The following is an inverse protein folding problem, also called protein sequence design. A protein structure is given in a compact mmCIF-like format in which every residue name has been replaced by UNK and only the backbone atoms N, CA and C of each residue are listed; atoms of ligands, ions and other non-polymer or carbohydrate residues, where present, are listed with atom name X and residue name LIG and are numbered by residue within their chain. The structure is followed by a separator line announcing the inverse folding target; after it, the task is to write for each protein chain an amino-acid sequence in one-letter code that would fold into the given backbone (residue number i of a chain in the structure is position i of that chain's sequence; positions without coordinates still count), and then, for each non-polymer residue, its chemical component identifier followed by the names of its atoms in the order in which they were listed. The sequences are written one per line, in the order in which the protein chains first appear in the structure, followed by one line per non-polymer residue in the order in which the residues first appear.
data_IF_413471161032
#
_entry.id   IF_413471161032
#
_cell.length_a   1.000
_cell.length_b   1.000
_cell.length_c   1.000
_cell.angle_alpha   90.00
_cell.angle_beta   90.00
_cell.angle_gamma   90.00
#
_symmetry.space_group_name_H-M   'P 1'
#
loop_
_entity.id
_entity.type
_entity.pdbx_description
1 polymer ?
#
# COMPACT_ATOMS: atom_id res chain seq x y z
N UNK A 1 26.00 -13.30 10.35
CA UNK A 1 26.76 -12.25 9.21
C UNK A 1 26.39 -12.51 8.12
N UNK A 2 25.13 -11.91 6.89
CA UNK A 2 24.97 -12.31 5.89
C UNK A 2 24.61 -10.63 5.70
N UNK A 3 25.22 -9.86 4.59
CA UNK A 3 25.42 -8.61 3.75
C UNK A 3 24.16 -8.65 3.12
N UNK A 4 23.05 -7.92 2.98
CA UNK A 4 22.54 -7.39 2.02
C UNK A 4 23.31 -6.45 0.95
N UNK A 5 23.41 -6.91 -0.02
CA UNK A 5 24.06 -6.42 -1.31
C UNK A 5 23.16 -5.23 -2.44
N UNK A 6 23.51 -4.12 -1.59
CA UNK A 6 22.81 -3.10 -2.92
C UNK A 6 23.04 -3.02 -3.98
N UNK A 7 21.58 -2.83 -4.24
CA UNK A 7 20.95 -3.14 -5.98
C UNK A 7 21.50 -1.94 -6.87
N UNK A 8 22.17 -1.49 -7.52
CA UNK A 8 22.64 -0.48 -8.60
C UNK A 8 21.56 -0.92 -9.46
N UNK A 9 21.13 -0.12 -10.36
CA UNK A 9 20.41 -0.01 -11.43
C UNK A 9 20.68 1.13 -12.45
N UNK A 10 21.49 0.82 -13.62
CA UNK A 10 21.76 2.65 -14.74
C UNK A 10 20.34 2.47 -15.54
N UNK A 11 20.86 4.03 -15.57
CA UNK A 11 19.92 4.85 -15.81
C UNK A 11 20.15 4.65 -17.78
N UNK A 12 19.02 4.21 -18.64
CA UNK A 12 19.39 4.65 -20.08
C UNK A 12 18.28 6.09 -20.48
N UNK A 13 18.56 7.00 -20.55
CA UNK A 13 18.58 8.38 -21.45
C UNK A 13 17.43 7.77 -22.58
N UNK A 14 16.24 8.38 -22.87
CA UNK A 14 15.74 8.81 -24.14
C UNK A 14 14.88 9.89 -24.41
N UNK A 15 15.42 11.33 -24.94
CA UNK A 15 15.13 12.33 -25.45
C UNK A 15 13.48 12.59 -25.79
N UNK A 16 13.23 13.76 -25.64
CA UNK A 16 12.31 14.40 -26.07
C UNK A 16 11.69 14.78 -27.61
N UNK A 17 10.45 14.34 -27.98
CA UNK A 17 9.77 14.98 -28.87
C UNK A 17 8.52 15.41 -28.85
N UNK A 18 8.58 17.28 -28.92
CA UNK A 18 7.46 17.54 -28.81
C UNK A 18 5.90 16.75 -29.44
N UNK A 19 4.44 17.11 -28.82
CA UNK A 19 3.74 17.68 -29.41
C UNK A 19 2.71 18.73 -28.53
N UNK A 20 2.43 19.84 -29.23
CA UNK A 20 1.43 21.35 -28.90
C UNK A 20 0.27 20.71 -28.27
N UNK A 21 -0.79 21.60 -27.84
CA UNK A 21 -1.43 21.38 -27.26
C UNK A 21 -2.54 23.05 -27.50
N UNK A 22 -3.75 22.77 -28.61
CA UNK A 22 -4.61 23.71 -28.86
C UNK A 22 -5.40 24.15 -27.26
N UNK A 23 -6.14 25.13 -27.27
CA UNK A 23 -7.14 25.84 -26.37
C UNK A 23 -7.90 25.93 -27.42
N UNK A 24 -9.52 25.68 -27.03
CA UNK A 24 -11.11 25.74 -27.54
C UNK A 24 -11.92 26.24 -26.76
N UNK A 25 -12.25 27.67 -26.50
CA UNK A 25 -13.15 28.79 -26.12
C UNK A 25 -14.85 27.63 -25.56
N UNK A 26 -15.01 27.97 -24.41
CA UNK A 26 -16.57 27.80 -23.93
C UNK A 26 -17.60 28.93 -24.86
N UNK A 27 -18.42 28.43 -25.55
CA UNK A 27 -19.61 29.22 -26.28
C UNK A 27 -20.61 30.00 -25.19
N UNK A 28 -21.30 30.61 -25.02
CA UNK A 28 -22.71 31.58 -24.47
C UNK A 28 -23.56 30.67 -24.94
N UNK A 29 -24.89 30.24 -24.18
CA UNK A 29 -26.35 30.81 -24.62
C UNK A 29 -26.92 31.61 -23.88
N UNK A 30 -27.80 32.14 -24.01
CA UNK A 30 -28.60 33.10 -23.26
C UNK A 30 -30.01 32.92 -23.43
N UNK A 31 -31.22 33.42 -22.25
CA UNK A 31 -32.74 33.94 -23.31
C UNK A 31 -33.37 32.50 -22.28
N UNK A 32 -34.62 33.47 -21.35
CA UNK A 32 -34.95 34.77 -21.15
C UNK A 32 -35.71 34.34 -19.67
N UNK A 33 -36.14 35.97 -19.27
CA UNK A 33 -36.66 36.13 -17.80
C UNK A 33 -38.28 36.13 -18.23
N UNK A 34 -38.95 35.57 -17.05
CA UNK A 34 -39.65 36.38 -16.08
C UNK A 34 -40.69 35.63 -15.06
N UNK A 35 -40.87 36.18 -14.07
CA UNK A 35 -42.44 36.32 -13.44
C UNK A 35 -42.26 36.73 -12.22
N UNK A 36 -42.63 37.55 -12.02
CA UNK A 36 -42.73 38.30 -10.71
C UNK A 36 -43.55 37.44 -9.46
N UNK A 37 -43.25 37.56 -8.23
CA UNK A 37 -44.07 37.08 -6.99
C UNK A 37 -44.22 38.48 -5.74
N UNK A 38 -45.55 38.96 -6.19
CA UNK A 38 -45.96 39.46 -4.74
C UNK A 38 -45.43 39.00 -3.60
N UNK A 39 -45.26 39.88 -2.40
CA UNK A 39 -45.21 40.12 -1.24
C UNK A 39 -46.46 40.15 -0.49
N UNK A 40 -46.86 38.81 0.10
CA UNK A 40 -47.69 39.20 1.13
C UNK A 40 -47.76 38.49 2.30
N UNK A 41 -47.70 39.45 3.43
CA UNK A 41 -47.70 38.81 4.84
C UNK A 41 -48.75 38.46 4.97
N UNK A 42 -48.67 36.94 5.70
CA UNK A 42 -49.32 36.66 6.41
C UNK A 42 -48.84 35.40 7.46
N UNK A 43 -48.65 35.52 9.08
CA UNK A 43 -48.54 34.85 9.99
C UNK A 43 -49.29 34.20 10.08
N UNK A 44 -48.84 32.61 10.61
CA UNK A 44 -49.70 31.57 11.06
C UNK A 44 -48.85 30.74 12.45
N UNK A 45 -49.13 31.09 13.55
CA UNK A 45 -49.54 30.55 14.73
C UNK A 45 -49.09 29.27 14.99
N UNK A 46 -47.93 29.07 16.22
CA UNK A 46 -47.78 27.90 16.10
C UNK A 46 -48.76 26.52 16.52
N UNK A 47 -48.78 25.50 16.26
CA UNK A 47 -49.71 24.08 16.77
C UNK A 47 -48.72 23.25 16.18
N UNK A 48 -48.25 22.38 17.52
CA UNK A 48 -47.67 21.36 17.01
C UNK A 48 -48.98 19.91 16.64
N UNK A 49 -48.54 18.88 16.49
CA UNK A 49 -48.76 17.93 16.69
C UNK A 49 -47.57 16.60 16.69
N UNK A 50 -47.80 15.86 17.64
CA UNK A 50 -46.50 14.93 16.99
C UNK A 50 -46.75 14.13 16.01
N UNK A 51 -45.56 14.40 15.45
CA UNK A 51 -45.34 13.51 14.21
C UNK A 51 -43.92 12.36 14.84
N UNK A 52 -45.22 11.25 14.81
CA UNK A 52 -43.71 9.86 15.44
C UNK A 52 -43.11 9.55 13.82
N UNK A 53 -41.85 9.83 14.25
CA UNK A 53 -40.67 10.16 13.03
C UNK A 53 -40.57 8.07 12.94
N UNK A 54 -41.28 8.14 11.76
CA UNK A 54 -40.91 6.82 11.20
C UNK A 54 -39.26 6.59 11.12
N UNK A 55 -38.22 6.19 11.71
CA UNK A 55 -37.23 5.81 11.51
C UNK A 55 -36.82 4.39 10.27
N UNK A 56 -37.43 4.75 8.76
CA UNK A 56 -37.37 3.75 7.88
C UNK A 56 -35.91 2.95 8.17
N UNK A 57 -35.54 2.16 9.09
CA UNK A 57 -34.96 0.80 9.34
C UNK A 57 -34.61 0.02 8.38
N UNK A 58 -33.39 0.20 7.30
CA UNK A 58 -33.80 -0.17 6.08
C UNK A 58 -33.14 -1.70 6.72
N UNK A 59 -33.22 -2.51 7.10
CA UNK A 59 -32.72 -3.83 6.85
C UNK A 59 -32.61 -4.32 5.79
N UNK A 60 -31.67 -4.66 5.19
CA UNK A 60 -30.79 -5.09 4.06
C UNK A 60 -30.47 -6.42 4.80
N UNK A 61 -30.54 -7.72 4.62
CA UNK A 61 -30.34 -8.95 5.28
C UNK A 61 -29.49 -9.27 4.21
N UNK A 62 -29.00 -8.82 3.51
CA UNK A 62 -27.50 -8.98 2.90
C UNK A 62 -26.11 -9.11 4.02
N UNK A 63 -25.57 -10.21 4.38
CA UNK A 63 -24.31 -10.43 5.60
C UNK A 63 -23.51 -8.97 5.37
N UNK A 64 -23.84 -7.73 5.83
CA UNK A 64 -23.32 -6.86 5.23
C UNK A 64 -21.98 -6.75 5.20
N UNK A 65 -21.58 -6.10 4.05
CA UNK A 65 -19.61 -6.66 3.42
C UNK A 65 -19.29 -5.02 4.82
N UNK A 66 -17.99 -5.62 5.04
CA UNK A 66 -17.54 -4.53 5.78
C UNK A 66 -16.99 -3.54 4.74
N UNK A 67 -17.38 -2.42 5.53
CA UNK A 67 -17.11 -1.26 5.02
C UNK A 67 -15.42 -0.77 5.24
N UNK A 68 -14.94 0.26 4.04
CA UNK A 68 -13.50 0.72 4.87
C UNK A 68 -13.40 1.12 5.70
N UNK A 69 -14.21 1.80 6.31
CA UNK A 69 -14.53 2.35 7.64
C UNK A 69 -13.92 1.44 8.94
N UNK A 70 -14.89 0.33 9.06
CA UNK A 70 -14.78 -0.80 9.46
C UNK A 70 -13.36 -1.68 9.56
N UNK A 71 -12.78 -1.74 8.28
CA UNK A 71 -11.68 -2.65 8.01
C UNK A 71 -10.75 -1.21 8.57
N UNK A 72 -10.54 -0.23 8.21
CA UNK A 72 -9.73 0.39 9.38
C UNK A 72 -9.67 0.43 10.84
N UNK A 73 -10.57 0.74 11.21
CA UNK A 73 -11.25 0.66 12.79
C UNK A 73 -10.78 -0.97 13.00
N UNK A 74 -10.44 -1.94 12.26
CA UNK A 74 -10.52 -3.20 12.83
C UNK A 74 -8.79 -3.17 13.31
N UNK A 75 -7.86 -2.99 12.19
CA UNK A 75 -6.50 -2.58 12.13
C UNK A 75 -6.34 -1.69 13.12
N UNK A 76 -6.93 -0.52 13.71
CA UNK A 76 -6.43 0.15 14.61
C UNK A 76 -6.85 -0.44 16.47
N UNK A 77 -8.36 -0.91 16.16
CA UNK A 77 -8.47 -2.14 16.86
C UNK A 77 -7.33 -3.12 17.45
N UNK A 78 -6.62 -4.05 16.64
CA UNK A 78 -6.21 -4.98 16.60
C UNK A 78 -4.47 -4.46 16.74
N UNK A 79 -3.86 -3.38 16.23
CA UNK A 79 -2.70 -3.00 16.39
C UNK A 79 -2.76 -1.35 17.07
N UNK A 80 -2.57 -1.16 18.91
CA UNK A 80 -2.63 -0.07 19.60
C UNK A 80 -1.95 0.55 19.75
N UNK A 81 -0.36 0.21 18.92
CA UNK A 81 0.98 1.11 19.37
C UNK A 81 1.06 2.30 18.58
N UNK A 82 1.67 3.33 18.76
CA UNK A 82 1.62 4.63 17.48
C UNK A 82 2.44 3.81 16.12
N UNK A 83 2.05 4.17 15.17
CA UNK A 83 2.52 3.83 14.20
C UNK A 83 3.68 5.21 13.77
N UNK A 84 4.61 5.61 13.06
CA UNK A 84 5.68 6.50 12.68
C UNK A 84 4.47 7.18 11.68
N UNK A 85 4.29 8.57 11.12
CA UNK A 85 3.36 9.27 10.32
C UNK A 85 3.57 8.61 8.67
N UNK A 86 4.81 8.13 8.75
CA UNK A 86 5.83 8.16 7.20
C UNK A 86 5.16 6.21 6.69
N UNK A 87 5.05 5.58 7.50
CA UNK A 87 4.36 4.02 7.25
C UNK A 87 2.83 4.38 6.94
N UNK A 88 2.29 5.02 8.20
CA UNK A 88 1.06 4.98 8.79
C UNK A 88 0.07 5.97 7.46
N UNK A 89 0.77 6.17 6.62
CA UNK A 89 -0.13 6.92 5.58
C UNK A 89 -0.11 5.83 4.44
N UNK A 90 1.20 5.49 3.97
CA UNK A 90 1.04 4.20 3.08
C UNK A 90 0.44 3.01 3.57
N UNK A 91 0.36 2.98 4.78
CA UNK A 91 -0.28 1.67 5.44
C UNK A 91 -2.08 1.53 4.85
N UNK A 92 -2.46 2.61 5.35
CA UNK A 92 -3.98 2.91 5.33
C UNK A 92 -4.11 3.33 4.03
N UNK A 93 -3.76 3.86 3.26
CA UNK A 93 -3.76 3.89 1.68
C UNK A 93 -3.55 2.49 1.26
N UNK A 94 -2.94 1.42 1.72
CA UNK A 94 -2.62 0.04 1.31
C UNK A 94 -4.47 -0.58 1.75
N UNK A 95 -4.34 -0.65 3.17
CA UNK A 95 -5.86 -0.99 3.54
C UNK A 95 -6.69 -1.09 2.86
N UNK A 96 -6.83 0.64 1.90
CA UNK A 96 -8.34 0.87 1.11
C UNK A 96 -7.98 -0.03 -0.21
N UNK A 97 -7.09 0.07 -0.34
CA UNK A 97 -6.70 -0.09 -1.71
C UNK A 97 -6.84 -1.92 -2.01
N UNK A 98 -6.50 -2.68 -1.13
CA UNK A 98 -7.06 -4.56 -0.40
C UNK A 98 -8.18 -4.69 -0.37
N UNK A 99 -8.73 -3.45 0.64
CA UNK A 99 -10.33 -3.87 1.14
C UNK A 99 -11.21 -3.54 -0.53
N UNK A 100 -11.20 -2.79 -1.31
CA UNK A 100 -11.63 -2.43 -2.69
C UNK A 100 -11.28 -3.77 -3.57
N UNK A 101 -10.52 -4.29 -3.46
CA UNK A 101 -10.29 -5.41 -3.90
C UNK A 101 -10.58 -7.15 -3.51
N UNK A 102 -10.64 -7.07 -2.10
CA UNK A 102 -10.98 -8.22 -1.21
C UNK A 102 -12.26 -8.49 -1.45
N UNK A 103 -13.00 -6.79 -1.53
CA UNK A 103 -14.83 -7.18 -1.67
C UNK A 103 -15.22 -7.13 -2.70
N UNK A 104 -14.35 -7.03 -3.65
CA UNK A 104 -15.36 -7.15 -5.44
C UNK A 104 -15.94 -8.78 -5.51
N UNK A 105 -16.65 -8.90 -6.32
CA UNK A 105 -17.45 -9.92 -6.32
C UNK A 105 -16.93 -10.82 -6.95
N UNK A 106 -15.50 -10.59 -7.85
CA UNK A 106 -15.04 -11.68 -8.78
C UNK A 106 -13.54 -11.85 -7.92
N UNK A 107 -12.88 -11.22 -6.51
CA UNK A 107 -12.14 -11.75 -5.54
C UNK A 107 -12.29 -13.41 -5.33
N UNK A 108 -10.99 -13.97 -5.34
CA UNK A 108 -10.64 -15.10 -5.00
C UNK A 108 -9.50 -15.03 -4.81
N UNK A 109 -8.87 -15.81 -3.67
CA UNK A 109 -7.43 -15.43 -3.42
C UNK A 109 -6.47 -16.79 -3.79
N UNK A 110 -5.60 -16.17 -3.72
CA UNK A 110 -4.41 -16.31 -4.90
C UNK A 110 -3.13 -16.19 -4.23
N UNK A 111 -2.09 -17.80 -4.44
CA UNK A 111 -0.87 -17.41 -3.62
C UNK A 111 0.24 -16.83 -4.06
N UNK A 112 -0.20 -15.80 -5.31
CA UNK A 112 0.76 -15.39 -6.35
C UNK A 112 0.39 -13.52 -6.09
N UNK A 113 -0.73 -13.83 -5.93
CA UNK A 113 -1.51 -12.14 -4.98
C UNK A 113 -0.69 -12.34 -4.00
N UNK A 114 -0.55 -13.45 -2.82
CA UNK A 114 -0.09 -13.32 -1.64
C UNK A 114 1.65 -12.98 -1.66
N UNK A 115 2.00 -13.78 -2.32
CA UNK A 115 3.53 -13.13 -2.45
C UNK A 115 3.83 -11.43 -2.90
N UNK A 116 2.88 -11.30 -3.94
CA UNK A 116 3.39 -9.69 -4.59
C UNK A 116 3.07 -8.42 -2.93
N UNK A 117 1.65 -9.21 -2.63
CA UNK A 117 1.74 -8.53 -1.36
C UNK A 117 2.77 -8.44 -0.04
N UNK A 118 2.79 -9.37 0.04
CA UNK A 118 4.14 -9.68 1.38
C UNK A 118 5.52 -9.04 0.73
N UNK A 119 5.46 -9.49 -0.59
CA UNK A 119 6.88 -8.26 -1.00
C UNK A 119 6.79 -6.99 -0.94
N UNK A 120 5.73 -6.35 -1.60
CA UNK A 120 5.13 -4.76 -1.14
C UNK A 120 5.11 -4.24 0.76
N UNK A 121 4.50 -5.26 1.27
CA UNK A 121 4.89 -5.29 2.31
C UNK A 121 6.36 -5.29 2.89
N UNK A 122 7.10 -6.12 3.09
CA UNK A 122 8.40 -6.64 3.19
C UNK A 122 9.24 -4.85 3.21
N UNK A 123 9.24 -4.74 2.10
CA UNK A 123 9.68 -3.46 1.23
C UNK A 123 9.36 -1.99 2.06
N UNK A 124 7.68 -2.04 2.35
CA UNK A 124 7.30 -0.83 2.57
C UNK A 124 7.87 -0.61 4.19
N UNK A 125 7.75 -1.91 4.62
CA UNK A 125 8.61 -1.69 6.06
C UNK A 125 9.68 -2.11 6.44
N UNK A 126 10.27 -2.29 5.22
CA UNK A 126 11.78 -2.14 5.68
C UNK A 126 12.77 -0.84 6.24
N UNK A 127 13.02 -0.92 7.01
CA UNK A 127 13.88 -0.16 8.35
C UNK A 127 13.34 0.27 9.09
N UNK A 128 11.95 -0.16 9.54
CA UNK A 128 11.25 0.00 10.55
C UNK A 128 11.94 -0.30 11.94
N UNK A 129 11.36 0.61 12.90
CA UNK A 129 12.50 0.71 13.99
C UNK A 129 12.48 -0.80 15.21
N UNK A 130 11.72 -1.38 15.07
CA UNK A 130 11.33 -2.85 15.52
C UNK A 130 10.71 -3.97 14.95
N UNK A 131 11.41 -4.91 14.46
CA UNK A 131 10.87 -6.01 13.52
C UNK A 131 9.83 -7.16 14.04
N UNK A 132 9.55 -7.28 15.61
CA UNK A 132 8.01 -7.73 15.99
C UNK A 132 7.23 -6.87 16.13
N UNK A 133 7.46 -5.26 15.85
CA UNK A 133 6.33 -4.47 15.49
C UNK A 133 5.76 -4.26 13.92
N UNK A 134 6.79 -4.86 13.27
CA UNK A 134 6.51 -5.21 12.02
C UNK A 134 5.67 -6.20 11.87
N UNK A 135 5.86 -7.72 12.42
CA UNK A 135 4.98 -8.48 12.22
C UNK A 135 3.63 -8.20 12.85
N UNK A 136 3.61 -7.83 14.17
CA UNK A 136 2.37 -7.47 14.57
C UNK A 136 1.56 -6.66 13.87
N UNK A 137 1.93 -5.55 13.15
CA UNK A 137 1.40 -4.89 12.35
C UNK A 137 0.77 -5.62 11.06
N UNK A 138 1.45 -6.44 10.22
CA UNK A 138 1.47 -6.92 9.27
C UNK A 138 0.06 -8.74 9.69
N UNK A 139 0.12 -8.83 10.66
CA UNK A 139 -1.04 -9.40 11.08
C UNK A 139 -2.22 -8.46 11.61
N UNK A 140 -2.18 -7.71 12.06
CA UNK A 140 -3.52 -6.92 12.28
C UNK A 140 -3.88 -6.45 11.14
N UNK A 141 -2.85 -6.13 10.07
CA UNK A 141 -3.43 -5.65 8.60
C UNK A 141 -4.45 -6.53 7.86
N UNK A 142 -3.71 -7.95 8.06
CA UNK A 142 -4.68 -8.80 7.03
C UNK A 142 -5.72 -9.24 8.21
N UNK A 143 -5.10 -9.75 9.09
CA UNK A 143 -6.43 -10.08 10.39
C UNK A 143 -7.89 -9.16 9.56
N UNK A 144 -7.60 -7.89 9.86
CA UNK A 144 -8.69 -6.76 9.53
C UNK A 144 -9.21 -6.57 8.22
N UNK A 145 -8.84 -7.36 7.32
CA UNK A 145 -9.61 -7.54 5.66
C UNK A 145 -10.08 -9.21 6.15
N UNK A 146 -10.31 -9.62 7.01
CA UNK A 146 -10.44 -10.89 7.83
C UNK A 146 -10.15 -12.06 7.04
N UNK A 147 -8.29 -12.16 6.87
CA UNK A 147 -8.14 -13.28 5.95
C UNK A 147 -6.87 -13.84 7.06
N UNK A 148 -6.28 -14.73 6.52
CA UNK A 148 -5.21 -14.96 7.91
C UNK A 148 -4.07 -14.87 7.43
N UNK A 149 -3.19 -14.31 7.85
CA UNK A 149 -1.67 -13.96 7.96
C UNK A 149 -0.84 -14.74 7.83
N UNK A 150 -1.33 -16.36 8.51
CA UNK A 150 -0.44 -17.44 8.26
C UNK A 150 -0.08 -17.87 7.05
N UNK A 151 -1.42 -17.86 6.44
CA UNK A 151 -1.14 -18.46 4.77
C UNK A 151 -0.68 -17.40 4.03
N UNK A 152 -0.62 -16.11 4.15
CA UNK A 152 -0.11 -15.42 3.20
C UNK A 152 1.71 -15.36 3.52
N UNK A 153 1.98 -15.42 4.94
CA UNK A 153 3.79 -16.05 4.95
C UNK A 153 3.59 -16.97 4.45
N UNK A 154 3.20 -18.03 4.93
CA UNK A 154 3.59 -19.38 3.99
C UNK A 154 3.18 -20.05 2.55
N UNK A 155 2.17 -19.28 2.11
CA UNK A 155 2.25 -19.35 0.44
C UNK A 155 3.16 -18.27 -0.20
N UNK A 156 3.37 -17.19 0.27
CA UNK A 156 4.80 -16.40 -0.12
C UNK A 156 5.69 -17.14 -0.34
N UNK A 157 6.20 -17.73 0.74
CA UNK A 157 7.89 -18.53 1.32
C UNK A 157 7.76 -19.91 0.22
N UNK A 158 6.46 -20.37 0.12
CA UNK A 158 6.82 -21.58 -0.86
C UNK A 158 6.87 -21.20 -1.90
N UNK A 159 6.10 -20.33 -2.75
CA UNK A 159 6.71 -19.61 -3.87
C UNK A 159 8.21 -19.23 -4.43
N UNK A 160 8.46 -18.45 -3.11
CA UNK A 160 9.97 -17.89 -3.29
C UNK A 160 10.71 -19.09 -3.19
N UNK A 161 10.50 -20.31 -2.29
CA UNK A 161 11.09 -21.26 -2.27
C UNK A 161 11.74 -21.85 -3.50
N UNK A 162 10.45 -22.14 -4.39
CA UNK A 162 9.88 -22.82 -5.74
C UNK A 162 11.00 -22.35 -6.66
N UNK A 163 10.29 -20.63 -6.66
CA UNK A 163 10.90 -19.53 -7.56
C UNK A 163 12.89 -19.80 -7.52
N UNK A 164 13.32 -19.64 -6.27
CA UNK A 164 14.74 -20.06 -6.32
C UNK A 164 15.45 -20.87 -7.43
N UNK A 165 14.54 -22.23 -7.19
CA UNK A 165 14.91 -23.38 -7.71
C UNK A 165 14.99 -23.82 -9.10
N UNK A 166 13.99 -22.79 -9.60
CA UNK A 166 13.92 -22.48 -10.96
C UNK A 166 14.88 -22.00 -12.12
N UNK A 167 14.87 -22.39 -13.21
CA UNK A 167 15.75 -21.56 -14.23
C UNK A 167 14.71 -20.77 -15.41
N UNK A 168 14.69 -20.21 -16.23
CA UNK A 168 14.01 -19.36 -16.63
C UNK A 168 13.22 -20.11 -17.59
N UNK A 169 13.65 -21.64 -18.13
CA UNK A 169 12.98 -21.94 -19.16
C UNK A 169 11.89 -23.00 -18.37
N UNK A 170 12.16 -23.26 -16.90
CA UNK A 170 11.68 -23.97 -16.11
C UNK A 170 10.69 -23.41 -15.23
N UNK A 171 10.66 -21.87 -15.22
CA UNK A 171 9.41 -21.24 -15.07
C UNK A 171 8.70 -21.36 -15.89
N UNK A 172 8.29 -20.65 -17.09
CA UNK A 172 7.89 -21.20 -18.37
C UNK A 172 7.22 -22.18 -18.65
N UNK A 173 7.50 -22.95 -18.02
CA UNK A 173 7.53 -24.38 -18.83
C UNK A 173 6.40 -25.15 -17.48
N UNK A 174 5.95 -24.13 -16.83
CA UNK A 174 5.47 -24.62 -15.55
C UNK A 174 3.83 -25.75 -15.91
N UNK A 175 3.25 -25.73 -16.86
CA UNK A 175 2.14 -26.35 -17.12
C UNK A 175 2.76 -27.97 -17.75
N UNK A 176 4.17 -28.41 -18.16
CA UNK A 176 4.47 -29.41 -18.45
C UNK A 176 4.99 -30.32 -17.18
N UNK A 177 4.84 -29.52 -16.28
CA UNK A 177 5.65 -30.44 -14.63
C UNK A 177 4.72 -30.20 -14.01
N UNK A 178 4.96 -31.48 -12.75
CA UNK A 178 3.91 -31.52 -11.93
C UNK A 178 4.91 -30.95 -10.58
N UNK A 179 3.44 -30.71 -9.71
CA UNK A 179 4.15 -30.34 -8.10
C UNK A 179 3.59 -28.89 -7.92
N UNK A 180 3.47 -28.68 -6.32
CA UNK A 180 2.40 -28.16 -5.23
C UNK A 180 1.94 -26.63 -6.02
N UNK A 181 3.18 -25.77 -6.61
CA UNK A 181 3.39 -23.90 -7.31
C UNK A 181 3.34 -24.36 -8.63
N UNK A 182 3.79 -25.40 -9.58
CA UNK A 182 3.28 -25.85 -10.80
C UNK A 182 1.17 -25.81 -10.49
N UNK A 183 0.89 -26.79 -10.19
CA UNK A 183 -0.71 -26.80 -9.58
C UNK A 183 -1.27 -25.88 -9.49
N UNK A 184 -0.54 -24.78 -8.21
CA UNK A 184 -1.36 -23.59 -8.24
C UNK A 184 -1.26 -22.50 -9.54
N UNK A 185 -0.25 -22.46 -10.46
CA UNK A 185 0.12 -21.93 -11.28
C UNK A 185 -0.58 -22.44 -12.79
N UNK A 186 -0.83 -23.58 -12.83
CA UNK A 186 -1.86 -23.93 -13.84
C UNK A 186 -3.46 -23.61 -13.59
N UNK A 187 -3.51 -23.66 -12.49
CA UNK A 187 -5.54 -23.46 -11.48
C UNK A 187 -5.73 -22.01 -11.76
N UNK A 188 -4.30 -21.47 -11.73
CA UNK A 188 -4.36 -19.52 -12.23
C UNK A 188 -4.44 -18.94 -13.36
N UNK A 189 -3.79 -20.17 -14.53
CA UNK A 189 -4.07 -19.75 -15.99
C UNK A 189 -4.98 -20.46 -16.76
N UNK A 190 -5.92 -20.91 -16.02
CA UNK A 190 -7.22 -21.88 -16.34
C UNK A 190 -8.19 -20.14 -16.09
N UNK A 191 -8.08 -19.91 -14.65
CA UNK A 191 -8.75 -18.76 -14.93
C UNK A 191 -8.66 -17.66 -15.07
N UNK A 192 -7.16 -17.49 -15.44
CA UNK A 192 -7.18 -16.26 -16.24
C UNK A 192 -7.61 -16.53 -17.67
N UNK A 193 -7.64 -17.49 -18.78
CA UNK A 193 -8.33 -17.94 -19.86
C UNK A 193 -9.57 -18.14 -20.09
N UNK A 194 -10.48 -18.22 -18.75
CA UNK A 194 -11.54 -18.55 -18.81
C UNK A 194 -11.80 -16.96 -18.92
N UNK A 195 -13.80 -17.39 -19.48
CA UNK A 195 -14.99 -16.26 -19.95
C UNK A 195 -15.10 -15.85 -18.29
N UNK A 196 -14.68 -16.18 -17.09
CA UNK A 196 -15.29 -15.53 -16.07
C UNK A 196 -14.13 -14.41 -16.02
N UNK A 197 -14.63 -13.57 -15.11
CA UNK A 197 -13.99 -12.45 -14.93
C UNK A 197 -12.92 -12.48 -13.87
N UNK A 198 -11.57 -12.93 -14.37
CA UNK A 198 -10.33 -13.17 -13.51
C UNK A 198 -9.92 -11.98 -12.55
N UNK A 199 -9.89 -12.04 -11.60
CA UNK A 199 -9.48 -10.41 -10.65
C UNK A 199 -8.00 -10.37 -10.51
N UNK A 200 -7.85 -10.17 -11.34
CA UNK A 200 -6.42 -9.40 -11.86
C UNK A 200 -5.88 -8.20 -11.20
N UNK A 201 -4.69 -8.02 -10.00
CA UNK A 201 -4.69 -7.05 -9.15
C UNK A 201 -2.60 -6.28 -9.68
N UNK A 202 -2.51 -5.18 -9.08
CA UNK A 202 -0.99 -4.60 -9.08
C UNK A 202 -0.49 -5.77 -8.30
N UNK A 203 -0.84 -6.44 -6.91
CA UNK A 203 0.06 -7.04 -6.24
C UNK A 203 0.50 -8.79 -7.13
N UNK A 204 -0.60 -8.69 -7.78
CA UNK A 204 -0.48 -10.15 -8.99
C UNK A 204 0.40 -9.77 -9.74
N UNK A 205 0.92 -8.88 -10.10
CA UNK A 205 2.09 -8.62 -11.08
C UNK A 205 3.20 -8.03 -10.12
N UNK A 206 3.46 -7.97 -9.37
CA UNK A 206 4.59 -7.84 -8.19
C UNK A 206 4.68 -9.15 -7.45
N UNK A 207 3.78 -10.44 -7.57
CA UNK A 207 4.05 -11.57 -7.26
C UNK A 207 4.81 -12.05 -8.41
N UNK A 208 4.09 -11.86 -9.92
CA UNK A 208 5.03 -12.34 -10.93
C UNK A 208 6.29 -11.79 -11.29
N UNK A 209 6.88 -10.72 -11.23
CA UNK A 209 8.11 -10.54 -11.27
C UNK A 209 8.69 -10.81 -9.59
N UNK A 210 8.15 -10.72 -8.82
CA UNK A 210 9.77 -11.92 -7.31
C UNK A 210 9.44 -12.83 -7.98
N UNK A 211 8.68 -13.65 -8.41
CA UNK A 211 9.41 -15.24 -9.53
C UNK A 211 10.31 -15.16 -10.10
N UNK A 212 10.28 -14.03 -11.23
CA UNK A 212 11.20 -13.95 -12.03
C UNK A 212 12.28 -13.40 -11.55
N UNK A 213 12.33 -12.29 -10.59
CA UNK A 213 13.75 -11.65 -9.62
C UNK A 213 14.18 -13.02 -9.03
N UNK A 214 13.19 -13.68 -8.46
CA UNK A 214 14.19 -15.23 -7.71
C UNK A 214 14.99 -16.12 -8.49
N UNK A 215 14.11 -16.14 -9.51
CA UNK A 215 14.64 -17.35 -10.60
C UNK A 215 15.95 -16.98 -11.52
N UNK A 216 16.15 -15.23 -10.93
CA UNK A 216 17.21 -14.29 -11.86
C UNK A 216 16.92 -14.54 -13.59
N UNK A 217 15.74 -14.48 -13.92
CA UNK A 217 14.81 -14.53 -15.13
C UNK A 217 14.50 -12.85 -15.54
N UNK A 218 15.66 -12.09 -15.48
CA UNK A 218 15.11 -10.70 -15.53
C UNK A 218 14.82 -10.30 -16.50
N UNK A 219 15.37 -11.32 -17.58
CA UNK A 219 15.19 -10.87 -19.89
C UNK A 219 13.65 -10.83 -19.68
N UNK A 220 13.70 -9.32 -20.91
CA UNK A 220 12.05 -8.91 -21.23
C UNK A 220 11.16 -10.44 -21.93
N UNK A 221 12.07 -11.04 -22.32
CA UNK A 221 11.32 -11.95 -23.27
C UNK A 221 10.90 -13.41 -22.06
N UNK A 222 11.51 -13.51 -20.70
CA UNK A 222 10.88 -14.62 -20.26
C UNK A 222 9.65 -13.95 -19.84
N UNK A 223 9.17 -12.88 -19.44
CA UNK A 223 8.38 -12.28 -18.97
C UNK A 223 7.27 -12.41 -19.89
N UNK A 224 7.75 -11.88 -21.27
CA UNK A 224 6.71 -12.57 -22.28
C UNK A 224 5.86 -13.63 -22.40
N UNK A 225 6.74 -15.17 -22.21
CA UNK A 225 6.51 -15.95 -22.48
C UNK A 225 5.39 -16.72 -21.24
N UNK A 226 5.92 -16.07 -19.97
CA UNK A 226 5.47 -16.55 -18.88
C UNK A 226 3.98 -15.56 -18.19
N UNK A 227 3.38 -14.39 -19.21
CA UNK A 227 2.52 -13.82 -19.05
C UNK A 227 1.69 -14.63 -20.09
N UNK A 228 2.43 -15.17 -21.44
CA UNK A 228 1.43 -15.76 -22.38
C UNK A 228 0.81 -17.26 -22.09
N UNK A 229 1.84 -17.93 -20.79
CA UNK A 229 1.67 -19.23 -20.05
C UNK A 229 0.23 -19.25 -18.85
N UNK A 230 0.03 -17.99 -18.49
CA UNK A 230 -0.94 -17.78 -17.34
C UNK A 230 -2.09 -17.00 -17.94
N UNK A 231 -1.71 -16.74 -19.32
CA UNK A 231 -3.20 -16.16 -19.97
C UNK A 231 -3.24 -14.70 -19.61
N UNK A 232 -2.29 -14.35 -19.02
CA UNK A 232 -2.25 -12.94 -18.79
C UNK A 232 -1.96 -11.55 -19.35
N UNK A 233 -2.59 -10.23 -19.19
CA UNK A 233 -2.43 -9.20 -20.52
C UNK A 233 -1.15 -8.53 -19.82
N UNK A 234 -0.15 -9.31 -20.39
CA UNK A 234 1.34 -8.42 -20.54
C UNK A 234 1.40 -6.68 -20.74
N UNK A 235 0.35 -5.82 -20.96
CA UNK A 235 0.91 -4.51 -21.36
C UNK A 235 0.02 -3.99 -19.56
N UNK A 236 -0.65 -4.83 -19.16
CA UNK A 236 -1.10 -4.50 -17.71
C UNK A 236 -0.14 -4.66 -16.89
N UNK A 237 0.58 -5.63 -16.90
CA UNK A 237 1.54 -6.06 -15.83
C UNK A 237 2.86 -5.04 -15.89
N UNK A 238 3.42 -4.49 -17.35
CA UNK A 238 4.11 -3.75 -17.75
C UNK A 238 3.44 -2.32 -16.87
N UNK A 239 2.25 -1.96 -17.17
CA UNK A 239 2.29 -1.09 -16.48
C UNK A 239 1.91 -0.58 -15.04
N UNK A 240 1.79 -1.81 -14.36
CA UNK A 240 1.66 -1.48 -12.67
C UNK A 240 2.95 -2.28 -12.43
N UNK A 241 3.95 -2.88 -12.68
CA UNK A 241 5.38 -3.05 -12.87
C UNK A 241 6.07 -1.52 -12.53
N UNK A 242 5.64 -0.90 -13.41
CA UNK A 242 6.19 0.49 -13.59
C UNK A 242 5.57 1.73 -12.58
N UNK A 243 3.99 1.49 -12.14
CA UNK A 243 3.84 2.25 -11.14
C UNK A 243 4.33 1.81 -10.28
N UNK A 244 4.63 0.13 -9.69
CA UNK A 244 4.94 0.08 -8.24
C UNK A 244 6.57 0.30 -8.67
N UNK A 245 7.68 0.45 -9.37
CA UNK A 245 8.78 1.03 -9.44
C UNK A 245 8.60 2.43 -8.88
N UNK A 246 7.89 2.96 -9.21
CA UNK A 246 7.68 4.26 -9.11
C UNK A 246 7.39 4.91 -7.54
N UNK A 247 6.43 3.90 -7.14
CA UNK A 247 5.79 3.94 -5.74
C UNK A 247 6.96 3.26 -4.68
N UNK A 248 7.94 2.50 -4.89
CA UNK A 248 9.40 1.97 -4.11
C UNK A 248 9.93 3.43 -4.23
N UNK A 249 10.60 3.45 -5.58
CA UNK A 249 11.75 4.92 -5.75
C UNK A 249 11.09 6.27 -4.67
N UNK A 250 9.91 6.82 -4.57
CA UNK A 250 9.59 7.42 -3.57
C UNK A 250 9.54 6.97 -1.87
N UNK A 251 9.12 5.70 -1.80
CA UNK A 251 9.37 5.30 -0.82
C UNK A 251 10.75 5.26 0.01
N UNK A 252 11.81 4.59 -0.87
CA UNK A 252 13.26 4.83 -0.37
C UNK A 252 13.53 6.40 -0.70
N UNK A 253 13.61 7.04 -0.98
CA UNK A 253 13.41 9.07 -0.81
C UNK A 253 12.77 8.99 0.54
N UNK A 254 11.48 9.19 0.78
CA UNK A 254 11.27 9.62 1.96
C UNK A 254 12.03 8.83 3.26
N UNK A 255 12.27 7.74 3.09
CA UNK A 255 12.75 6.96 4.10
C UNK A 255 14.04 7.74 4.46
N UNK A 256 15.21 8.12 3.53
CA UNK A 256 16.54 8.34 3.46
C UNK A 256 16.17 10.33 4.19
N UNK A 257 15.09 10.88 3.90
CA UNK A 257 14.69 11.98 4.26
C UNK A 257 14.45 12.17 6.11
N UNK A 258 13.82 11.39 5.93
CA UNK A 258 13.57 10.80 7.42
C UNK A 258 14.37 10.23 8.15
N UNK A 259 15.43 9.67 7.90
CA UNK A 259 16.54 9.10 8.51
C UNK A 259 16.99 10.38 9.11
N UNK A 260 17.85 11.31 7.87
CA UNK A 260 18.52 12.49 7.77
C UNK A 260 17.67 13.69 9.01
N UNK A 261 16.27 13.58 9.23
CA UNK A 261 15.65 14.12 10.28
C UNK A 261 15.87 14.01 11.34
N UNK A 262 15.85 12.24 11.69
CA UNK A 262 16.15 11.87 12.75
C UNK A 262 17.29 11.95 13.88
N UNK A 263 18.29 11.95 12.66
CA UNK A 263 19.72 12.58 13.00
C UNK A 263 20.18 13.53 13.29
N UNK A 264 19.42 14.73 12.43
CA UNK A 264 19.42 15.97 12.67
C UNK A 264 18.73 16.09 14.26
N UNK A 265 17.47 15.75 14.42
CA UNK A 265 16.67 16.05 16.24
C UNK A 265 17.80 15.05 17.09
N UNK A 266 18.31 13.98 16.98
CA UNK A 266 19.04 13.08 17.07
C UNK A 266 20.02 14.43 18.38
N UNK A 267 21.32 15.21 17.15
CA UNK A 267 22.41 16.04 17.32
C UNK A 267 22.08 17.07 17.81
N UNK A 268 21.00 17.46 17.13
CA UNK A 268 19.64 19.08 18.28
C UNK A 268 19.60 18.22 19.82
N UNK A 269 19.30 17.18 20.32
CA UNK A 269 18.44 16.92 20.97
C UNK A 269 20.47 16.45 22.03
N UNK A 270 21.61 16.00 21.44
CA UNK A 270 22.50 15.75 22.02
C UNK A 270 23.50 17.03 22.50
N UNK A 271 23.39 18.20 21.79
CA UNK A 271 23.96 19.78 21.57
C UNK A 271 23.46 19.85 23.08
N UNK A 272 21.86 20.18 22.71
CA UNK A 272 21.28 20.24 23.94
C UNK A 272 21.57 20.09 25.82
N UNK A 273 21.11 18.62 25.46
CA UNK A 273 22.07 17.95 27.02
C UNK A 273 23.38 18.37 27.47
N UNK A 274 24.46 18.54 26.19
CA UNK A 274 25.75 18.98 26.56
C UNK A 274 26.24 20.40 26.84
N UNK A 275 25.00 21.15 26.29
CA UNK A 275 25.18 22.54 26.69
C UNK A 275 24.35 22.68 28.35
N UNK A 276 23.20 22.03 28.61
CA UNK A 276 22.96 21.28 29.91
C UNK A 276 23.51 21.14 30.98
N UNK A 277 24.60 20.34 30.39
CA UNK A 277 25.42 19.76 31.41
C UNK A 277 26.49 20.85 31.32
N UNK A 278 26.65 21.44 30.54
CA UNK A 278 28.17 22.46 30.74
C UNK A 278 27.44 24.06 31.39
N UNK A 279 26.13 24.27 31.25
CA UNK A 279 25.61 25.58 32.12
C UNK A 279 25.58 24.76 33.50
N UNK A 280 24.75 23.73 33.95
CA UNK A 280 25.05 23.14 35.24
C UNK A 280 26.29 23.10 36.28
N UNK A 281 27.11 22.73 35.52
CA UNK A 281 28.85 22.76 35.73
C UNK A 281 29.37 24.13 36.10
N UNK A 282 29.06 24.71 35.08
CA UNK A 282 29.16 26.46 35.22
C UNK A 282 28.61 26.64 36.38
N UNK A 283 27.08 26.68 36.64
CA UNK A 283 26.05 26.84 38.00
C UNK A 283 26.83 26.77 39.67
N UNK A 284 27.54 25.52 39.08
CA UNK A 284 27.84 24.39 40.17
C UNK A 284 29.72 25.25 40.98
N UNK A 285 30.03 25.61 40.08
CA UNK A 285 31.33 26.19 40.45
C UNK A 285 30.77 27.13 40.66
N UNK A 286 30.01 28.39 40.43
CA UNK A 286 30.10 29.59 40.82
C UNK A 286 29.20 29.77 42.36
N UNK A 287 28.58 28.37 42.28
CA UNK A 287 28.30 28.65 43.54
C UNK A 287 29.30 28.06 44.96
N UNK A 288 30.02 27.51 44.50
CA UNK A 288 31.19 27.16 45.25
C UNK A 288 31.94 28.41 45.48
N UNK A 289 32.55 29.15 44.55
CA UNK A 289 32.85 30.32 44.76
C UNK A 289 32.50 31.68 45.53
N UNK A 290 31.39 31.60 45.36
CA UNK A 290 29.89 32.54 46.79
C UNK A 290 30.25 31.75 48.18
N UNK A 291 30.38 30.27 48.25
CA UNK A 291 30.43 29.71 49.54
C UNK A 291 31.72 29.70 50.40
N UNK A 292 32.88 30.08 49.77
CA UNK A 292 33.94 30.33 50.03
C UNK A 292 35.00 31.64 50.57
N UNK A 293 33.76 32.73 50.13
CA UNK A 293 34.22 34.22 50.35
C UNK A 293 33.57 34.40 51.59
N UNK A 294 33.43 33.68 52.76
CA UNK A 294 33.27 34.43 54.03
C UNK A 294 33.80 33.43 54.98
#
# INVERSE_FOLDING_TARGET
MAALTSVSIAAVTQSAAGRKISLSSARNYVLPNNLRLPYSSCIPRRRSPSSRMVVVHCMSTTTDLPTVHETKLNFLKAYKRPIPSIYNTVLQELIVQQHLMRYKRSYRYDPLFALGFVTVYDQLMDGYPRNEDREAIFKAYIEALNEDPAQYRADAQKLEEWARSQSANSLVDFKSREGEVEDILKDISERAGSKESFSYSRFFAVGLFRLLELANATEPTILDKLCAALNVNKKSVDRDLDVYRNLLSKLVQAKELLKEYVDREKKKIEERATSQKANEAITKCLGEYQSAAW
#
